data_IF_871053831630
#
_entry.id   IF_871053831630
#
_cell.length_a   1.000
_cell.length_b   1.000
_cell.length_c   1.000
_cell.angle_alpha   90.00
_cell.angle_beta   90.00
_cell.angle_gamma   90.00
#
_symmetry.space_group_name_H-M   'P 1'
#
loop_
_entity.id
_entity.type
_entity.pdbx_description
1 polymer ?
#
# COMPACT_ATOMS: atom_id res chain seq x y z
N UNK A 1 -9.96 -5.23 -19.00
CA UNK A 1 -9.01 -5.44 -18.68
C UNK A 1 -9.42 -5.63 -17.50
N UNK A 2 -9.64 -6.90 -16.46
CA UNK A 2 -10.38 -7.32 -15.56
C UNK A 2 -10.60 -6.11 -14.49
N UNK A 3 -10.97 -5.71 -13.77
CA UNK A 3 -10.92 -4.93 -12.18
C UNK A 3 -11.18 -6.03 -11.43
N UNK A 4 -10.51 -6.86 -11.51
CA UNK A 4 -10.29 -8.69 -10.55
C UNK A 4 -9.03 -8.32 -9.43
N UNK A 5 -9.32 -8.17 -8.38
CA UNK A 5 -9.24 -7.95 -6.80
C UNK A 5 -7.77 -9.28 -7.00
N UNK A 6 -6.82 -9.46 -7.27
CA UNK A 6 -5.50 -10.18 -6.82
C UNK A 6 -5.18 -9.99 -5.45
N UNK A 7 -4.75 -10.94 -4.95
CA UNK A 7 -4.16 -11.19 -3.53
C UNK A 7 -2.49 -12.04 -3.54
N UNK A 8 -2.08 -11.43 -2.80
CA UNK A 8 -0.34 -12.10 -2.24
C UNK A 8 -0.14 -11.41 -0.82
N UNK A 9 0.30 -12.59 -0.26
CA UNK A 9 -0.16 -13.05 1.27
C UNK A 9 1.72 -12.90 1.26
N UNK A 10 2.19 -12.99 3.01
CA UNK A 10 3.24 -12.74 3.43
C UNK A 10 3.74 -12.17 4.54
N UNK A 11 5.03 -11.67 4.72
CA UNK A 11 5.63 -10.70 5.97
C UNK A 11 6.65 -10.14 5.42
N UNK A 12 6.93 -9.06 5.83
CA UNK A 12 8.19 -8.15 5.51
C UNK A 12 7.52 -7.54 4.06
N UNK A 13 9.26 -7.18 3.12
CA UNK A 13 8.31 -6.95 1.99
C UNK A 13 7.94 -7.82 0.84
N UNK A 14 6.55 -7.90 0.39
CA UNK A 14 5.75 -8.64 0.15
C UNK A 14 5.61 -7.62 -1.56
N UNK A 15 6.03 -9.04 -2.84
CA UNK A 15 5.72 -8.33 -3.94
C UNK A 15 4.43 -8.06 -4.40
N UNK A 16 4.26 -6.57 -4.95
CA UNK A 16 3.32 -6.68 -5.67
C UNK A 16 3.34 -6.69 -7.40
N UNK A 17 2.96 -7.71 -8.12
CA UNK A 17 3.28 -8.06 -9.65
C UNK A 17 2.87 -6.69 -10.34
N UNK A 18 3.84 -6.50 -11.42
CA UNK A 18 3.55 -4.84 -12.19
C UNK A 18 3.68 -3.99 -11.69
N UNK A 19 3.77 -3.38 -10.12
CA UNK A 19 3.80 -2.19 -9.47
C UNK A 19 5.06 -2.19 -8.52
N UNK A 20 5.30 -3.56 -7.90
CA UNK A 20 6.73 -3.21 -7.10
C UNK A 20 6.80 -4.67 -5.82
N UNK A 21 6.56 -3.75 -4.42
CA UNK A 21 7.07 -4.05 -3.14
C UNK A 21 6.35 -3.25 -1.92
N UNK A 22 6.03 -3.74 -1.32
CA UNK A 22 4.99 -2.79 0.47
C UNK A 22 5.37 -3.82 1.39
N UNK A 23 5.48 -3.32 2.57
CA UNK A 23 5.88 -4.24 3.84
C UNK A 23 5.13 -3.58 4.96
N UNK A 24 3.74 -3.87 4.93
CA UNK A 24 3.33 -3.32 6.34
C UNK A 24 4.05 -3.93 7.08
N UNK A 25 3.98 -3.14 8.24
CA UNK A 25 4.38 -3.78 9.72
C UNK A 25 3.41 -3.05 10.74
N UNK A 26 3.72 -3.41 11.70
CA UNK A 26 2.91 -3.05 13.31
C UNK A 26 3.65 -3.20 14.08
N UNK A 27 3.53 -2.19 15.15
CA UNK A 27 4.60 -2.49 16.46
C UNK A 27 3.31 -3.49 17.39
N UNK A 28 4.32 -3.89 18.23
CA UNK A 28 4.00 -4.80 18.90
C UNK A 28 2.76 -4.22 20.38
N UNK A 29 1.49 -5.47 20.36
CA UNK A 29 1.13 -4.59 21.55
C UNK A 29 -0.28 -3.80 21.42
N UNK A 30 -1.90 -4.55 22.11
CA UNK A 30 -2.70 -4.18 21.78
C UNK A 30 -3.13 -2.88 21.83
N UNK A 31 -3.62 -2.42 20.18
CA UNK A 31 -3.76 -0.98 19.82
C UNK A 31 -2.46 -0.44 19.35
N UNK A 32 -1.49 -1.18 19.05
CA UNK A 32 0.04 -1.12 18.26
C UNK A 32 -0.85 -0.59 16.80
N UNK A 33 0.29 0.95 16.61
CA UNK A 33 0.32 1.35 14.97
C UNK A 33 0.64 0.75 14.26
N UNK A 34 -0.10 0.82 12.86
CA UNK A 34 0.38 0.31 11.39
C UNK A 34 0.84 1.22 10.77
N UNK A 35 2.09 1.02 9.59
CA UNK A 35 2.58 1.39 8.69
C UNK A 35 3.27 0.55 7.77
N UNK A 36 3.36 1.44 6.76
CA UNK A 36 3.66 0.43 5.82
C UNK A 36 4.89 1.51 4.92
N UNK A 37 5.47 0.85 4.72
CA UNK A 37 6.96 1.44 3.27
C UNK A 37 6.24 0.62 2.19
N UNK A 38 6.32 1.46 1.02
CA UNK A 38 5.82 0.97 -0.50
C UNK A 38 7.10 1.54 -1.49
N UNK A 39 7.43 0.45 -2.60
CA UNK A 39 8.10 0.57 -3.34
C UNK A 39 7.89 0.25 -4.83
N UNK A 40 7.97 1.05 -5.70
CA UNK A 40 7.90 0.37 -7.05
C UNK A 40 9.05 -0.13 -7.57
N UNK A 41 8.81 -0.52 -8.90
CA UNK A 41 9.73 -2.04 -9.75
C UNK A 41 10.97 -1.18 -9.85
N UNK A 42 11.03 0.25 -9.87
CA UNK A 42 12.39 0.48 -10.46
C UNK A 42 13.28 1.08 -9.09
N UNK A 43 12.40 0.78 -8.17
CA UNK A 43 13.41 1.37 -6.69
C UNK A 43 12.80 2.33 -6.20
N UNK A 44 12.07 2.94 -6.47
CA UNK A 44 11.69 4.69 -6.35
C UNK A 44 11.06 4.37 -4.92
N UNK A 45 10.73 5.04 -3.95
CA UNK A 45 9.70 5.16 -3.11
C UNK A 45 8.08 5.47 -3.89
N UNK A 46 7.27 4.47 -3.92
CA UNK A 46 5.77 5.30 -4.10
C UNK A 46 5.17 6.41 -3.42
N UNK A 47 4.33 6.69 -4.25
CA UNK A 47 2.93 7.91 -3.56
C UNK A 47 2.42 6.66 -2.89
N UNK A 48 1.17 7.48 -1.93
CA UNK A 48 0.07 6.89 -0.84
C UNK A 48 -0.87 7.50 -0.93
N UNK A 49 -2.08 7.41 -0.59
CA UNK A 49 -3.33 8.05 -0.76
C UNK A 49 -4.40 7.72 -0.12
N UNK A 50 -5.53 8.02 0.81
CA UNK A 50 -6.55 7.92 1.36
C UNK A 50 -7.51 7.93 2.55
N UNK A 51 -8.26 7.91 2.71
CA UNK A 51 -8.97 8.53 3.95
C UNK A 51 -8.16 7.62 5.29
N UNK A 52 -7.83 6.50 5.26
CA UNK A 52 -6.88 6.03 6.04
C UNK A 52 -5.50 6.09 5.80
N UNK A 53 -5.27 7.12 5.20
CA UNK A 53 -3.70 7.05 4.77
C UNK A 53 -3.44 8.96 5.54
N UNK A 54 -2.61 7.87 6.36
CA UNK A 54 -1.42 9.05 6.85
C UNK A 54 0.00 9.03 6.97
N UNK A 55 0.55 10.44 7.59
CA UNK A 55 1.97 10.10 7.50
C UNK A 55 2.80 10.83 5.70
N UNK A 56 3.98 10.07 6.09
CA UNK A 56 5.16 10.82 5.00
C UNK A 56 4.95 10.87 3.55
N UNK A 57 6.18 11.14 3.53
CA UNK A 57 7.16 10.73 2.10
C UNK A 57 7.84 9.19 1.70
N UNK A 58 7.91 8.61 2.82
CA UNK A 58 8.25 6.90 2.44
C UNK A 58 7.92 6.26 3.47
N UNK A 59 7.05 6.44 4.91
CA UNK A 59 6.12 5.51 5.59
C UNK A 59 4.79 6.14 5.48
N UNK A 60 3.66 5.40 5.13
CA UNK A 60 2.56 6.10 6.11
C UNK A 60 1.85 4.96 6.89
N UNK A 61 0.93 5.95 7.89
CA UNK A 61 0.72 4.99 8.51
C UNK A 61 -1.07 5.22 7.79
N UNK A 62 -1.52 3.40 8.25
CA UNK A 62 -2.89 3.20 7.51
C UNK A 62 -3.76 2.42 8.53
N UNK A 63 -4.78 1.78 8.05
CA UNK A 63 -6.38 1.18 8.89
C UNK A 63 -6.16 -0.49 8.21
N UNK A 64 -6.15 -1.36 8.74
CA UNK A 64 -6.68 -2.53 8.24
C UNK A 64 -7.78 -2.94 7.86
N UNK A 65 -7.53 -3.41 6.40
CA UNK A 65 -9.32 -3.54 5.68
C UNK A 65 -9.43 -2.18 4.91
N UNK A 66 -9.20 -1.06 4.94
CA UNK A 66 -9.85 0.27 3.84
C UNK A 66 -8.62 0.23 2.96
N UNK A 67 -9.24 0.45 2.44
CA UNK A 67 -8.60 0.88 0.68
C UNK A 67 -7.63 2.49 0.80
N UNK A 68 -6.54 2.38 0.15
CA UNK A 68 -6.04 3.12 -0.14
C UNK A 68 -5.13 3.16 -1.86
N UNK A 69 -4.60 4.29 -2.42
CA UNK A 69 -4.27 3.68 -3.34
C UNK A 69 -2.31 4.37 -3.28
N UNK A 70 -2.03 3.23 -4.16
CA UNK A 70 -0.73 3.45 -4.79
C UNK A 70 0.31 4.37 -6.45
N UNK A 71 0.73 5.34 -5.94
CA UNK A 71 1.28 5.27 -7.34
C UNK A 71 2.68 5.96 -7.68
N UNK A 72 3.30 5.39 -9.00
CA UNK A 72 4.64 5.77 -9.07
C UNK A 72 4.25 6.97 -9.67
N UNK A 73 5.78 7.45 -9.90
CA UNK A 73 6.12 8.75 -10.86
C UNK A 73 5.79 8.42 -12.27
N UNK A 74 5.29 7.55 -13.13
CA UNK A 74 4.93 7.50 -14.44
C UNK A 74 3.63 8.01 -14.21
N UNK A 75 2.72 7.46 -13.45
CA UNK A 75 0.93 7.71 -13.23
C UNK A 75 0.50 5.95 -13.04
N UNK A 76 1.44 5.01 -13.27
CA UNK A 76 0.70 4.10 -12.81
C UNK A 76 0.52 3.81 -11.52
N UNK A 77 -0.92 3.24 -11.06
CA UNK A 77 -1.72 3.79 -10.07
C UNK A 77 -2.87 2.44 -9.57
N UNK A 78 -2.63 1.69 -8.14
CA UNK A 78 -3.29 0.54 -8.37
C UNK A 78 -4.23 1.14 -7.01
N UNK A 79 -5.22 0.44 -6.28
CA UNK A 79 -6.05 0.54 -5.14
C UNK A 79 -5.24 -0.57 -4.34
N UNK A 80 -5.16 -0.33 -3.00
CA UNK A 80 -4.82 -1.46 -1.90
C UNK A 80 -5.76 -1.65 -1.17
N UNK A 81 -5.84 -2.70 -0.59
CA UNK A 81 -6.07 -3.37 1.03
C UNK A 81 -5.06 -4.30 1.96
N UNK A 82 -4.74 -4.14 2.56
CA UNK A 82 -4.04 -4.76 3.73
C UNK A 82 -5.20 -5.60 5.18
N UNK A 83 -4.31 -6.52 5.09
CA UNK A 83 -5.18 -7.33 6.07
C UNK A 83 -4.56 -8.13 6.84
N UNK A 84 -4.25 -8.28 7.88
CA UNK A 84 -3.74 -8.77 9.17
C UNK A 84 -4.01 -10.73 9.62
N UNK A 85 -3.34 -11.43 8.84
CA UNK A 85 -3.41 -12.90 9.22
C UNK A 85 -2.80 -13.14 10.30
N UNK A 86 -3.37 -14.70 10.11
CA UNK A 86 -2.89 -14.90 11.45
C UNK A 86 -1.28 -15.38 11.26
N UNK A 87 -0.60 -15.40 12.08
CA UNK A 87 0.96 -15.64 12.39
C UNK A 87 1.68 -14.32 12.43
N UNK A 88 0.86 -13.25 12.12
CA UNK A 88 1.59 -12.01 11.64
C UNK A 88 2.15 -11.42 10.13
N UNK A 89 1.61 -12.43 9.84
CA UNK A 89 1.32 -12.56 7.94
C UNK A 89 0.28 -11.44 7.98
N UNK A 90 0.51 -10.83 6.18
CA UNK A 90 -0.17 -9.98 5.65
C UNK A 90 -0.99 -10.47 4.76
N UNK A 91 -1.89 -10.04 4.22
CA UNK A 91 -2.68 -10.34 2.81
C UNK A 91 -3.01 -8.97 2.52
N UNK A 92 -2.58 -8.60 1.13
CA UNK A 92 -2.32 -7.38 0.33
C UNK A 92 -3.37 -7.85 -0.81
N UNK A 93 -4.75 -7.04 -0.72
CA UNK A 93 -5.41 -6.91 -1.94
C UNK A 93 -5.17 -6.36 -2.88
N UNK A 94 -4.92 -6.00 -4.20
CA UNK A 94 -4.87 -5.16 -5.18
C UNK A 94 -5.48 -5.26 -6.84
N UNK A 95 -5.69 -3.96 -7.38
CA UNK A 95 -6.48 -4.49 -8.22
C UNK A 95 -6.00 -2.65 -9.16
N UNK A 96 -6.26 -2.71 -10.43
CA UNK A 96 -5.81 -1.42 -11.11
C UNK A 96 -6.59 0.15 -10.30
N UNK A 97 -6.17 1.30 -10.13
CA UNK A 97 -6.54 2.32 -9.34
C UNK A 97 -6.81 3.55 -10.38
N UNK A 98 -7.13 4.06 -10.04
CA UNK A 98 -7.21 6.02 -10.84
C UNK A 98 -6.83 6.82 -9.40
N UNK A 99 -5.40 7.43 -10.12
CA UNK A 99 -5.16 8.54 -9.22
C UNK A 99 -6.14 9.87 -9.31
N UNK A 100 -6.34 10.33 -8.28
CA UNK A 100 -7.20 11.65 -8.16
C UNK A 100 -6.28 12.75 -9.07
N UNK A 101 -7.07 13.14 -9.61
CA UNK A 101 -6.48 14.54 -10.89
C UNK A 101 -7.03 15.47 -9.84
N UNK A 102 -5.32 15.85 -9.05
CA UNK A 102 -5.20 17.02 -8.47
C UNK A 102 -4.18 16.90 -7.33
N UNK A 103 -3.88 16.03 -6.78
CA UNK A 103 -2.64 15.31 -6.16
C UNK A 103 -1.37 15.57 -6.31
N UNK A 104 -1.00 16.78 -7.37
CA UNK A 104 0.25 17.21 -7.29
C UNK A 104 0.72 16.99 -6.20
N UNK A 105 1.46 16.83 -5.81
CA UNK A 105 2.54 16.28 -4.55
C UNK A 105 2.89 18.03 -3.84
N UNK A 106 2.27 18.40 -3.21
CA UNK A 106 3.02 19.53 -2.40
C UNK A 106 3.26 19.31 -1.22
N UNK A 107 4.97 19.29 -0.92
CA UNK A 107 5.28 19.23 0.54
C UNK A 107 5.40 20.94 0.93
#
# INVERSE_FOLDING_TARGET
MDDEWQVVEGTGWIAIPEFGRINPRRDNVAGGRQYFDAMTANGEYAQATGDCITGGTETWYYEFDQPFLLADGSGHCIEVVISLLKGGRYAVKYHPGVWPSGGTGGW
#
